data_IF_023631847700
#
_entry.id   IF_023631847700
#
_cell.length_a   1.000
_cell.length_b   1.000
_cell.length_c   1.000
_cell.angle_alpha   90.00
_cell.angle_beta   90.00
_cell.angle_gamma   90.00
#
_symmetry.space_group_name_H-M   'P 1'
#
loop_
_entity.id
_entity.type
_entity.pdbx_description
1 polymer ?
#
# COMPACT_ATOMS: atom_id res chain seq x y z
N UNK A 1 -15.38 4.38 -7.09
CA UNK A 1 -14.29 5.34 -6.74
C UNK A 1 -13.82 5.02 -5.30
N UNK A 2 -12.64 5.43 -4.68
CA UNK A 2 -12.27 5.37 -3.53
C UNK A 2 -12.33 6.76 -3.42
N UNK A 3 -12.43 7.41 -2.36
CA UNK A 3 -12.38 8.85 -2.05
C UNK A 3 -11.69 9.44 -0.61
N UNK A 4 -10.36 10.43 -1.19
CA UNK A 4 -9.11 10.55 -0.22
C UNK A 4 -10.05 10.79 1.09
N UNK A 5 -9.98 10.63 1.82
CA UNK A 5 -10.42 11.36 3.36
C UNK A 5 -9.40 11.54 4.12
N UNK A 6 -9.76 12.78 4.96
CA UNK A 6 -8.76 14.05 5.84
C UNK A 6 -8.80 13.02 7.28
N UNK A 7 -7.66 13.09 8.05
CA UNK A 7 -7.58 12.95 9.32
C UNK A 7 -6.91 14.10 10.35
N UNK A 8 -7.94 14.70 10.83
CA UNK A 8 -8.21 15.84 11.79
C UNK A 8 -7.67 15.71 13.15
N UNK A 9 -8.24 14.83 13.73
CA UNK A 9 -8.97 15.27 15.06
C UNK A 9 -6.97 14.88 15.67
N UNK A 10 -6.61 15.51 16.50
CA UNK A 10 -5.79 15.44 16.94
C UNK A 10 -4.70 14.62 17.77
N UNK A 11 -5.96 13.93 19.13
CA UNK A 11 -6.34 13.70 20.01
C UNK A 11 -7.15 12.29 20.28
N UNK A 12 -7.32 11.66 18.82
CA UNK A 12 -8.13 10.52 18.46
C UNK A 12 -7.30 9.56 19.04
N UNK A 13 -5.93 9.44 19.52
CA UNK A 13 -5.54 8.64 20.02
C UNK A 13 -5.85 8.10 21.68
N UNK A 14 -5.66 9.26 22.25
CA UNK A 14 -5.98 9.23 23.56
C UNK A 14 -7.41 8.88 23.69
N UNK A 15 -8.45 9.16 22.79
CA UNK A 15 -9.47 8.54 22.95
C UNK A 15 -10.05 7.20 22.44
N UNK A 16 -9.30 6.48 21.90
CA UNK A 16 -9.76 5.25 20.69
C UNK A 16 -8.70 4.10 21.02
N UNK A 17 -7.32 4.81 21.02
CA UNK A 17 -6.06 3.66 21.14
C UNK A 17 -5.17 3.63 22.30
N UNK A 18 -5.38 4.08 23.70
CA UNK A 18 -4.93 4.61 24.78
C UNK A 18 -4.88 3.13 25.52
N UNK A 19 -5.06 2.16 25.45
CA UNK A 19 -5.24 0.89 25.82
C UNK A 19 -4.22 0.07 24.66
N UNK A 20 -3.79 0.77 23.55
CA UNK A 20 -3.52 0.04 22.52
C UNK A 20 -1.73 -0.01 22.67
N UNK A 21 -0.80 -0.81 22.08
CA UNK A 21 0.69 -0.11 21.83
C UNK A 21 0.70 -0.21 20.89
N UNK A 22 1.45 1.52 21.03
CA UNK A 22 2.14 2.14 19.75
C UNK A 22 3.11 1.99 19.35
N UNK A 23 3.11 1.70 17.75
CA UNK A 23 4.33 1.42 17.20
C UNK A 23 4.32 2.50 16.04
N UNK A 24 3.78 3.82 16.64
CA UNK A 24 3.75 4.74 15.00
C UNK A 24 4.65 6.42 15.82
N UNK A 25 4.98 6.82 14.73
CA UNK A 25 5.35 8.25 14.93
C UNK A 25 4.33 8.81 14.82
N UNK A 26 3.14 9.80 14.84
CA UNK A 26 2.27 10.19 14.57
C UNK A 26 1.78 11.37 13.54
N UNK A 27 1.54 11.47 12.69
CA UNK A 27 1.45 12.99 11.86
C UNK A 27 -0.09 13.48 11.85
N UNK A 28 -0.25 14.51 12.60
CA UNK A 28 -1.28 14.91 13.37
C UNK A 28 -2.78 15.52 12.51
N UNK A 29 -2.16 15.19 11.20
CA UNK A 29 -3.02 16.28 10.40
C UNK A 29 -2.47 15.66 8.59
N UNK A 30 -3.35 14.93 8.14
CA UNK A 30 -2.78 14.31 6.47
C UNK A 30 -4.05 13.55 5.83
N UNK A 31 -4.11 14.42 4.36
CA UNK A 31 -4.83 13.86 3.47
C UNK A 31 -4.40 12.37 3.44
N UNK A 32 -5.39 11.45 3.05
CA UNK A 32 -5.09 9.75 3.29
C UNK A 32 -5.52 9.52 1.66
N UNK A 33 -4.31 9.35 0.53
CA UNK A 33 -4.65 8.98 -0.84
C UNK A 33 -4.79 7.67 -0.74
N UNK A 34 -5.23 6.78 -2.06
CA UNK A 34 -5.13 5.43 -2.57
C UNK A 34 -3.52 4.69 -2.32
N UNK A 35 -3.74 3.64 -1.36
CA UNK A 35 -2.57 3.10 -1.50
C UNK A 35 -1.30 3.49 -0.46
N UNK A 36 -1.23 5.04 -0.20
CA UNK A 36 -0.84 5.13 1.09
C UNK A 36 -0.93 4.97 2.80
N UNK A 37 0.06 4.86 3.56
CA UNK A 37 0.28 4.45 4.68
C UNK A 37 -1.07 5.13 5.34
N UNK A 38 -1.59 3.77 6.27
CA UNK A 38 -2.26 5.23 6.96
C UNK A 38 -2.80 4.92 8.37
N UNK A 39 -3.01 5.16 9.50
CA UNK A 39 -2.72 4.65 11.54
C UNK A 39 -4.19 3.78 10.82
N UNK A 40 -3.84 2.91 11.89
CA UNK A 40 -5.44 2.24 12.39
C UNK A 40 -4.92 1.26 13.42
N UNK A 41 -5.85 1.42 14.14
CA UNK A 41 -6.32 0.50 15.64
C UNK A 41 -6.74 -0.52 14.88
N UNK A 42 -5.72 -2.29 15.08
CA UNK A 42 -5.90 -3.43 14.93
C UNK A 42 -5.47 -4.09 16.24
N UNK A 43 -6.65 -5.13 16.25
CA UNK A 43 -6.54 -6.31 17.10
C UNK A 43 -5.20 -7.58 16.55
N UNK A 44 -4.54 -7.78 17.44
CA UNK A 44 -3.34 -9.08 17.33
C UNK A 44 -3.90 -9.95 17.37
N UNK A 45 -3.04 -11.01 17.11
CA UNK A 45 -3.83 -12.20 17.20
C UNK A 45 -3.85 -12.80 18.63
N UNK A 46 -3.09 -11.68 19.64
CA UNK A 46 -2.94 -12.27 20.89
C UNK A 46 -4.23 -11.58 21.59
N UNK A 47 -5.46 -10.79 21.16
CA UNK A 47 -6.45 -10.53 21.99
C UNK A 47 -5.95 -8.43 22.19
N UNK A 48 -4.68 -8.44 22.10
CA UNK A 48 -4.12 -6.79 22.12
C UNK A 48 -4.70 -5.87 21.10
N UNK A 49 -4.57 -4.39 21.59
CA UNK A 49 -5.57 -3.60 20.38
C UNK A 49 -3.49 -3.22 19.95
N UNK A 50 -3.61 -2.31 18.59
CA UNK A 50 -2.20 -1.90 18.17
C UNK A 50 -2.48 -1.23 17.65
N UNK A 51 -2.08 0.24 17.74
CA UNK A 51 -1.62 1.23 16.38
C UNK A 51 -0.83 1.35 15.56
N UNK A 52 -1.16 1.01 14.41
CA UNK A 52 0.36 0.90 13.34
C UNK A 52 -0.38 1.16 11.76
N UNK A 53 0.47 1.96 11.46
CA UNK A 53 0.72 2.03 10.17
C UNK A 53 0.02 0.81 8.89
N UNK A 54 -0.63 1.02 8.03
CA UNK A 54 -0.91 -0.05 7.15
C UNK A 54 -1.45 0.42 5.76
N UNK A 55 -0.92 0.04 4.72
CA UNK A 55 -1.27 0.40 3.66
C UNK A 55 -2.70 0.32 3.20
N UNK A 56 -3.00 1.46 2.67
CA UNK A 56 -5.00 1.72 2.51
C UNK A 56 -5.18 0.70 0.84
N UNK A 57 -5.53 -0.40 1.25
CA UNK A 57 -6.45 -1.14 0.16
C UNK A 57 -6.41 -2.52 0.56
N UNK A 58 -8.16 -3.18 0.62
CA UNK A 58 -7.78 -4.53 1.07
C UNK A 58 -7.06 -5.42 -0.43
N UNK A 59 -6.45 -7.02 0.18
CA UNK A 59 -5.44 -7.25 -1.31
C UNK A 59 -6.82 -7.70 -2.39
N UNK A 60 -7.07 -7.65 -3.25
CA UNK A 60 -7.57 -8.05 -4.61
C UNK A 60 -8.10 -9.42 -4.40
N UNK A 61 -9.38 -9.78 -4.41
CA UNK A 61 -9.65 -11.15 -4.89
C UNK A 61 -8.70 -12.19 -5.73
N UNK A 62 -8.49 -13.36 -5.64
CA UNK A 62 -7.36 -14.19 -6.22
C UNK A 62 -7.62 -14.11 -7.88
N UNK A 63 -8.55 -14.18 -7.98
CA UNK A 63 -9.27 -14.18 -9.31
C UNK A 63 -8.94 -13.46 -10.40
N UNK A 64 -9.12 -12.20 -9.40
CA UNK A 64 -8.43 -11.03 -10.74
C UNK A 64 -6.99 -10.76 -10.49
N UNK A 65 -6.35 -11.13 -9.57
CA UNK A 65 -5.25 -11.23 -9.82
C UNK A 65 -4.60 -12.03 -11.02
N UNK A 66 -4.79 -13.22 -11.07
CA UNK A 66 -5.06 -14.39 -12.21
C UNK A 66 -5.44 -13.71 -13.93
N UNK A 67 -6.61 -13.16 -13.72
CA UNK A 67 -6.64 -12.75 -14.97
C UNK A 67 -5.72 -11.31 -15.17
N UNK A 68 -5.47 -10.48 -14.48
CA UNK A 68 -4.36 -9.70 -14.89
C UNK A 68 -3.02 -10.30 -15.33
N UNK A 69 -2.98 -11.42 -14.28
CA UNK A 69 -1.37 -11.91 -15.07
C UNK A 69 -1.38 -12.42 -16.05
N UNK A 70 -2.61 -13.07 -16.66
CA UNK A 70 -2.64 -13.95 -17.87
C UNK A 70 -2.67 -12.66 -18.79
N UNK A 71 -3.51 -11.92 -18.41
CA UNK A 71 -3.29 -10.80 -19.98
C UNK A 71 -2.09 -10.12 -19.98
N UNK A 72 -1.18 -10.17 -18.51
CA UNK A 72 0.21 -9.80 -18.98
C UNK A 72 1.22 -10.79 -19.92
N UNK A 73 0.87 -12.24 -19.62
CA UNK A 73 1.60 -13.03 -20.26
C UNK A 73 0.99 -13.33 -21.80
N UNK A 74 -0.26 -12.83 -22.18
CA UNK A 74 -0.57 -12.63 -23.44
C UNK A 74 -0.48 -11.37 -24.18
N UNK A 75 0.05 -10.13 -23.33
CA UNK A 75 0.89 -9.21 -24.23
C UNK A 75 2.20 -9.77 -24.39
N UNK A 76 3.18 -10.93 -24.50
CA UNK A 76 4.36 -10.83 -24.74
C UNK A 76 4.16 -11.95 -25.96
N UNK A 77 3.17 -11.58 -26.93
CA UNK A 77 4.02 -12.42 -28.49
C UNK A 77 4.62 -11.30 -29.59
N UNK A 78 4.94 -10.22 -28.99
CA UNK A 78 5.79 -9.31 -29.48
C UNK A 78 7.12 -9.02 -28.79
N UNK A 79 8.37 -10.18 -29.55
CA UNK A 79 9.44 -10.04 -29.17
C UNK A 79 9.66 -8.56 -28.77
N UNK A 80 9.98 -8.04 -27.21
CA UNK A 80 11.21 -6.97 -27.66
C UNK A 80 13.07 -8.07 -27.35
N UNK A 81 12.92 -8.43 -28.99
CA UNK A 81 14.41 -8.93 -29.10
C UNK A 81 15.32 -7.35 -28.16
N UNK A 82 16.50 -7.56 -27.16
CA UNK A 82 17.32 -6.85 -26.62
C UNK A 82 18.03 -6.38 -27.92
N UNK A 83 18.08 -5.45 -28.22
CA UNK A 83 19.02 -4.50 -29.46
C UNK A 83 19.97 -4.56 -28.59
N UNK A 84 21.05 -5.40 -28.75
CA UNK A 84 22.56 -4.94 -28.15
C UNK A 84 22.79 -4.32 -29.17
N UNK A 85 23.45 -2.74 -28.02
CA UNK A 85 23.79 -1.68 -28.74
C UNK A 85 25.54 -1.60 -28.69
N UNK A 86 26.04 -2.98 -29.80
CA UNK A 86 27.25 -3.18 -30.07
C UNK A 86 27.26 -2.39 -31.30
N UNK A 87 27.86 -0.82 -31.04
CA UNK A 87 28.82 -0.24 -31.78
C UNK A 87 28.37 0.87 -31.64
N UNK A 88 29.55 1.45 -30.52
CA UNK A 88 30.34 3.14 -30.51
C UNK A 88 31.29 3.29 -29.56
N UNK A 89 32.38 2.44 -29.49
CA UNK A 89 33.16 2.94 -29.52
C UNK A 89 34.73 2.22 -30.33
N UNK A 90 34.80 3.07 -31.73
CA UNK A 90 35.82 3.22 -32.46
C UNK A 90 36.44 4.66 -32.70
N UNK A 91 37.40 5.02 -31.22
CA UNK A 91 38.41 5.76 -31.44
C UNK A 91 39.50 5.34 -30.93
#
# INVERSE_FOLDING_TARGET
MYNPYRMDDKDWVSKLAQDGENWIDFMTARQMSRGEMGPIVRNSTDSRKQLIHVKRGLPRRGLQHRRTARARQNLSPHGLTSISHDHALRC
#
